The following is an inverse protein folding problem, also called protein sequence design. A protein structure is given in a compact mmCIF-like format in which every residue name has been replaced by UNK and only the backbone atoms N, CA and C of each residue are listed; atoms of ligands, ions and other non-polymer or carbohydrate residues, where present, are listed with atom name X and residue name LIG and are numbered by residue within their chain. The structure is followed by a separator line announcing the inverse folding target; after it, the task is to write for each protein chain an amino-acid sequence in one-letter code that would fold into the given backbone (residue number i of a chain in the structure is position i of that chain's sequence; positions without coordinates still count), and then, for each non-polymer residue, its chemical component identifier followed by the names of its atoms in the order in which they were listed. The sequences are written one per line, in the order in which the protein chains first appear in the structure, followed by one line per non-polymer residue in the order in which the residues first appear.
data_IF_267065815973
#
_entry.id   IF_267065815973
#
_cell.length_a   1.000
_cell.length_b   1.000
_cell.length_c   1.000
_cell.angle_alpha   90.00
_cell.angle_beta   90.00
_cell.angle_gamma   90.00
#
_symmetry.space_group_name_H-M   'P 1'
#
loop_
_entity.id
_entity.type
_entity.pdbx_description
1 polymer ?
#
# COMPACT_ATOMS: atom_id res chain seq x y z
N UNK A 1 -6.77 18.83 7.06
CA UNK A 1 -6.74 16.86 7.35
C UNK A 1 -5.64 16.85 8.47
N UNK A 2 -6.12 16.14 9.85
CA UNK A 2 -4.69 15.74 11.01
C UNK A 2 -3.97 15.22 10.52
N UNK A 3 -2.48 14.79 10.85
CA UNK A 3 -1.61 13.84 9.95
C UNK A 3 -1.91 12.82 10.96
N UNK A 4 -2.44 11.62 10.52
CA UNK A 4 -2.52 10.51 10.97
C UNK A 4 -1.21 9.41 11.50
N UNK A 5 -0.58 9.19 12.39
CA UNK A 5 0.34 8.68 12.71
C UNK A 5 0.29 6.80 11.96
N UNK A 6 -0.96 6.22 12.01
CA UNK A 6 -0.82 5.00 12.12
C UNK A 6 -2.43 5.02 10.44
N UNK A 7 -2.14 5.95 9.44
CA UNK A 7 -2.38 5.53 8.11
C UNK A 7 -1.31 4.90 7.33
N UNK A 8 -1.90 3.86 6.13
CA UNK A 8 -1.16 2.91 5.67
C UNK A 8 -0.70 3.41 4.07
N UNK A 9 -1.59 5.38 3.98
CA UNK A 9 -1.15 5.94 3.05
C UNK A 9 -0.13 6.82 3.23
N UNK A 10 0.28 7.33 2.01
CA UNK A 10 1.76 8.30 2.00
C UNK A 10 1.20 9.55 1.90
N UNK A 11 2.35 9.91 3.78
CA UNK A 11 1.97 11.14 3.94
C UNK A 11 3.55 12.00 3.15
N UNK A 12 3.70 13.31 3.24
CA UNK A 12 4.84 14.20 2.61
C UNK A 12 6.47 13.47 3.34
N UNK A 13 6.21 13.65 4.62
CA UNK A 13 7.65 12.87 5.30
C UNK A 13 7.67 11.70 4.81
N UNK A 14 7.09 10.82 4.24
CA UNK A 14 7.47 9.56 4.41
C UNK A 14 8.31 9.45 3.25
N UNK A 15 7.91 9.97 2.45
CA UNK A 15 8.80 10.41 0.68
C UNK A 15 10.64 9.95 0.97
N UNK A 16 11.01 11.18 1.52
CA UNK A 16 12.08 10.91 1.67
C UNK A 16 12.98 10.34 2.35
N UNK A 17 12.37 9.56 2.99
CA UNK A 17 12.76 8.18 4.57
C UNK A 17 12.76 7.32 3.88
N UNK A 18 11.49 6.47 2.96
CA UNK A 18 11.23 5.74 2.38
C UNK A 18 12.44 5.06 1.36
N UNK A 19 12.66 5.97 0.53
CA UNK A 19 13.88 6.36 -0.19
C UNK A 19 14.88 5.26 0.21
N UNK A 20 15.60 5.75 1.63
CA UNK A 20 16.73 5.45 2.30
C UNK A 20 16.35 4.30 2.87
N UNK A 21 15.59 3.75 3.40
CA UNK A 21 14.75 2.42 3.66
C UNK A 21 14.54 1.29 2.96
N UNK A 22 14.25 1.42 1.71
CA UNK A 22 13.94 0.72 0.45
C UNK A 22 15.05 -0.89 0.68
N UNK A 23 14.56 -1.57 0.79
CA UNK A 23 15.25 -2.98 0.22
C UNK A 23 15.71 -2.96 -1.00
N UNK A 24 17.10 -3.49 -1.94
CA UNK A 24 17.23 -3.19 -3.38
C UNK A 24 16.98 -4.12 -3.82
N UNK A 25 16.68 -5.89 -3.09
CA UNK A 25 17.26 -7.23 -3.57
C UNK A 25 15.39 -7.62 -3.11
N UNK A 26 15.25 -8.84 -3.65
CA UNK A 26 14.56 -9.59 -3.07
C UNK A 26 14.96 -10.42 -1.71
N UNK A 27 16.36 -10.49 -1.69
CA UNK A 27 16.60 -11.27 -0.68
C UNK A 27 16.52 -10.42 0.73
N UNK A 28 16.70 -9.04 0.69
CA UNK A 28 16.76 -8.11 1.71
C UNK A 28 15.37 -7.83 1.82
N UNK A 29 14.50 -7.95 1.10
CA UNK A 29 12.95 -7.92 1.33
C UNK A 29 12.84 -8.61 2.13
N UNK A 30 12.09 -8.27 3.29
CA UNK A 30 11.41 -8.61 4.79
C UNK A 30 9.86 -9.25 4.04
N UNK A 31 9.26 -10.24 4.74
CA UNK A 31 7.91 -10.99 4.92
C UNK A 31 7.66 -11.29 2.99
N UNK A 32 6.36 -11.54 2.78
CA UNK A 32 5.61 -12.02 1.64
C UNK A 32 6.65 -12.90 1.01
N UNK A 33 6.84 -14.19 1.58
CA UNK A 33 7.85 -14.88 1.03
C UNK A 33 6.82 -15.71 -0.08
N UNK A 34 5.72 -16.66 -0.02
CA UNK A 34 5.24 -16.92 -1.31
C UNK A 34 5.27 -16.08 -2.59
N UNK A 35 5.02 -14.23 -2.45
CA UNK A 35 5.25 -13.19 -3.50
C UNK A 35 6.58 -13.42 -4.27
N UNK A 36 7.83 -13.43 -3.31
CA UNK A 36 9.30 -13.24 -3.65
C UNK A 36 9.27 -14.64 -4.23
N UNK A 37 9.19 -15.77 -3.66
CA UNK A 37 9.56 -17.32 -3.98
C UNK A 37 9.14 -17.09 -5.68
N UNK A 38 7.59 -17.02 -5.92
CA UNK A 38 7.29 -16.50 -7.32
C UNK A 38 7.81 -15.84 -8.23
N UNK A 39 8.04 -14.75 -7.69
CA UNK A 39 8.85 -13.64 -8.55
C UNK A 39 10.28 -13.97 -8.70
N UNK A 40 11.07 -14.62 -7.56
CA UNK A 40 12.46 -14.94 -7.97
C UNK A 40 12.60 -15.86 -8.98
N UNK A 41 11.44 -16.77 -8.69
CA UNK A 41 11.31 -18.00 -10.12
C UNK A 41 11.07 -17.63 -11.68
N UNK A 42 10.30 -16.12 -11.45
CA UNK A 42 9.81 -16.20 -12.84
C UNK A 42 10.89 -14.91 -13.17
N UNK A 43 11.69 -14.22 -12.32
CA UNK A 43 12.84 -13.08 -13.12
C UNK A 43 13.64 -14.18 -13.42
N UNK A 44 14.41 -15.22 -12.45
CA UNK A 44 15.61 -16.32 -13.06
C UNK A 44 14.77 -16.57 -14.16
N UNK A 45 13.98 -16.85 -14.90
CA UNK A 45 13.33 -17.39 -16.29
C UNK A 45 13.25 -16.65 -17.43
N UNK A 46 12.87 -15.17 -17.36
CA UNK A 46 12.62 -13.97 -18.15
C UNK A 46 14.84 -13.97 -18.38
N UNK A 47 15.70 -14.06 -17.33
CA UNK A 47 16.65 -13.91 -17.33
C UNK A 47 17.19 -15.25 -18.21
N UNK A 48 17.22 -15.95 -17.81
CA UNK A 48 17.50 -17.35 -18.55
C UNK A 48 17.41 -17.33 -20.41
N UNK A 49 16.11 -16.93 -20.34
CA UNK A 49 15.87 -16.75 -21.71
C UNK A 49 16.00 -15.27 -22.43
N UNK A 50 16.84 -14.63 -21.96
CA UNK A 50 17.06 -12.91 -22.23
C UNK A 50 15.89 -12.38 -22.50
N UNK A 51 14.49 -12.26 -21.91
CA UNK A 51 13.29 -11.91 -22.32
C UNK A 51 13.00 -10.71 -21.28
N UNK A 52 12.24 -9.64 -21.67
CA UNK A 52 11.34 -9.09 -20.37
C UNK A 52 10.43 -10.15 -19.39
N UNK A 53 10.28 -9.86 -18.26
CA UNK A 53 9.06 -10.45 -17.30
C UNK A 53 8.35 -10.13 -17.87
N UNK A 54 6.97 -11.42 -17.61
CA UNK A 54 5.56 -10.72 -17.85
C UNK A 54 4.67 -9.59 -16.92
N UNK A 55 4.33 -8.99 -17.66
CA UNK A 55 3.27 -7.53 -16.84
C UNK A 55 2.88 -8.05 -15.59
N UNK A 56 3.06 -7.42 -14.16
CA UNK A 56 2.70 -8.11 -13.20
C UNK A 56 1.89 -6.65 -12.37
N UNK A 57 0.86 -7.25 -11.46
CA UNK A 57 0.25 -6.68 -10.85
C UNK A 57 0.31 -7.03 -9.30
N UNK A 58 0.98 -5.93 -8.97
CA UNK A 58 0.56 -5.83 -7.21
C UNK A 58 -0.66 -5.20 -6.79
N UNK A 59 -1.12 -5.94 -5.81
CA UNK A 59 -2.20 -5.81 -4.93
C UNK A 59 -2.52 -5.67 -3.59
N UNK A 60 -3.39 -5.08 -2.98
CA UNK A 60 -3.60 -5.26 -1.42
C UNK A 60 -3.87 -4.00 -1.38
N UNK A 61 -4.03 -3.74 0.41
CA UNK A 61 -3.69 -2.51 1.07
C UNK A 61 -2.26 -1.84 1.27
N UNK A 62 -2.89 -0.53 1.52
CA UNK A 62 -2.05 0.47 1.40
C UNK A 62 -0.49 0.46 1.98
N UNK A 63 0.48 0.53 2.20
CA UNK A 63 1.35 0.31 3.26
C UNK A 63 2.59 -0.94 3.12
N UNK A 64 2.01 -1.64 2.16
CA UNK A 64 2.35 -2.92 2.38
C UNK A 64 3.83 -3.24 1.45
N UNK A 65 4.41 -2.09 0.40
CA UNK A 65 5.43 -2.42 0.22
C UNK A 65 5.92 -2.63 -1.68
N UNK A 66 4.31 -2.33 -2.24
CA UNK A 66 3.53 -2.71 -3.54
C UNK A 66 5.21 -1.72 -4.32
N UNK A 67 5.41 -0.45 -4.20
CA UNK A 67 6.13 0.46 -4.86
C UNK A 67 7.90 -0.26 -4.80
N UNK A 68 7.95 -0.65 -3.47
CA UNK A 68 9.45 -1.29 -3.14
C UNK A 68 9.75 -2.32 -4.05
N UNK A 69 8.54 -3.27 -4.11
CA UNK A 69 8.56 -4.81 -4.99
C UNK A 69 8.85 -4.34 -6.47
N UNK A 70 8.17 -3.50 -6.71
CA UNK A 70 8.44 -3.17 -8.19
C UNK A 70 9.60 -2.36 -8.67
N UNK A 71 10.12 -1.98 -7.78
CA UNK A 71 11.78 -1.20 -7.81
C UNK A 71 13.21 -2.45 -7.67
N UNK A 72 12.53 -3.55 -6.92
CA UNK A 72 13.32 -4.62 -6.68
C UNK A 72 12.96 -5.31 -8.01
N UNK A 73 11.93 -5.55 -8.70
CA UNK A 73 12.19 -6.46 -10.03
C UNK A 73 12.48 -5.55 -10.84
N UNK A 74 12.70 -4.13 -11.10
CA UNK A 74 13.71 -3.87 -12.18
C UNK A 74 15.04 -3.87 -11.70
N UNK A 75 15.56 -3.47 -10.18
CA UNK A 75 17.09 -4.07 -9.77
C UNK A 75 17.17 -5.39 -10.41
N UNK A 76 16.32 -6.73 -9.88
CA UNK A 76 16.94 -7.68 -10.29
C UNK A 76 16.93 -8.21 -11.44
N UNK A 77 16.15 -7.62 -12.46
CA UNK A 77 16.24 -7.59 -13.56
C UNK A 77 17.15 -6.94 -14.55
N UNK A 78 17.96 -5.98 -13.48
CA UNK A 78 19.16 -4.98 -14.24
C UNK A 78 18.80 -3.88 -14.99
N UNK A 79 17.80 -3.51 -15.24
CA UNK A 79 16.60 -2.95 -16.46
C UNK A 79 16.36 -1.08 -15.49
N UNK A 80 16.22 -0.38 -16.69
CA UNK A 80 15.99 1.14 -15.72
C UNK A 80 14.40 1.13 -14.83
N UNK A 81 13.93 1.74 -13.65
CA UNK A 81 12.66 1.70 -13.36
C UNK A 81 12.28 3.10 -13.77
N UNK A 82 11.00 3.48 -14.50
CA UNK A 82 10.22 4.43 -14.60
C UNK A 82 8.63 3.82 -13.48
N UNK A 83 8.69 5.11 -13.00
CA UNK A 83 7.55 5.31 -12.01
C UNK A 83 6.60 6.33 -12.56
N UNK A 84 5.21 6.15 -12.06
CA UNK A 84 4.36 6.91 -12.94
C UNK A 84 2.56 6.66 -11.76
N UNK A 85 2.03 7.48 -11.81
CA UNK A 85 0.97 6.97 -10.96
C UNK A 85 -0.63 7.15 -12.23
N UNK A 86 -1.41 6.46 -11.76
CA UNK A 86 -2.81 6.27 -12.50
C UNK A 86 -3.83 7.80 -12.81
N UNK A 87 -3.70 8.50 -11.48
CA UNK A 87 -4.03 10.06 -11.61
C UNK A 87 -3.17 11.07 -12.32
N UNK A 88 -1.82 10.93 -12.79
CA UNK A 88 -0.96 11.09 -13.12
C UNK A 88 -0.92 11.74 -14.64
N UNK A 89 -1.34 10.20 -15.21
CA UNK A 89 -2.20 10.19 -16.78
C UNK A 89 -3.70 10.74 -17.12
N UNK A 90 -3.25 11.60 -17.30
CA UNK A 90 -4.74 12.07 -18.05
C UNK A 90 -5.21 11.49 -19.32
N UNK A 91 -3.99 11.76 -20.42
CA UNK A 91 -4.58 11.50 -21.45
C UNK A 91 -3.64 10.33 -22.23
N UNK A 92 -4.42 10.06 -23.48
CA UNK A 92 -3.47 8.58 -24.11
C UNK A 92 -2.08 8.88 -24.63
N UNK A 93 -1.84 10.54 -25.10
CA UNK A 93 -0.60 11.52 -25.24
C UNK A 93 0.33 10.86 -23.81
N UNK A 94 -0.08 11.79 -22.62
CA UNK A 94 0.50 11.13 -21.75
C UNK A 94 1.33 9.69 -21.57
N UNK A 95 0.60 8.25 -21.63
CA UNK A 95 0.62 7.76 -21.12
C UNK A 95 2.08 7.42 -22.67
N UNK A 96 1.48 7.67 -24.04
CA UNK A 96 2.29 7.18 -25.21
C UNK A 96 3.78 8.47 -25.16
N UNK A 97 3.84 9.63 -24.63
CA UNK A 97 5.67 9.99 -24.40
C UNK A 97 6.26 9.03 -23.40
N UNK A 98 5.55 8.64 -21.89
CA UNK A 98 6.15 7.93 -21.20
C UNK A 98 6.91 6.33 -21.69
N UNK A 99 5.86 5.50 -22.54
CA UNK A 99 6.08 4.04 -23.22
C UNK A 99 7.30 4.75 -24.34
N UNK A 100 6.67 5.88 -25.31
CA UNK A 100 7.88 5.91 -26.17
C UNK A 100 9.09 5.94 -25.37
N UNK A 101 9.40 6.69 -23.95
CA UNK A 101 10.66 6.75 -23.70
C UNK A 101 11.57 5.81 -22.97
N UNK A 102 10.86 4.33 -23.05
CA UNK A 102 11.36 2.78 -22.50
C UNK A 102 12.25 2.71 -23.20
N UNK A 103 13.47 2.10 -23.09
CA UNK A 103 14.83 0.91 -23.10
C UNK A 103 13.79 -0.79 -23.39
N UNK A 104 14.53 -1.39 -24.18
CA UNK A 104 14.03 -2.51 -24.22
C UNK A 104 14.41 -3.28 -22.59
N UNK A 105 13.76 -4.33 -22.33
CA UNK A 105 13.28 -4.50 -21.00
C UNK A 105 13.29 -3.71 -20.16
N UNK A 106 12.98 -2.31 -20.15
CA UNK A 106 12.48 -1.20 -18.97
C UNK A 106 11.41 -1.85 -17.89
N UNK A 107 11.26 -1.42 -16.97
CA UNK A 107 10.15 -1.80 -15.80
C UNK A 107 9.44 -0.72 -15.75
N UNK A 108 8.10 -0.25 -16.28
CA UNK A 108 7.20 0.23 -16.06
C UNK A 108 6.20 0.34 -14.97
N UNK A 109 6.00 1.61 -14.06
CA UNK A 109 5.24 1.02 -12.86
C UNK A 109 4.16 2.01 -12.81
N UNK A 110 2.82 1.69 -12.76
CA UNK A 110 2.04 2.49 -12.59
C UNK A 110 1.20 2.41 -11.05
N UNK A 111 1.30 3.46 -10.08
CA UNK A 111 0.60 3.09 -9.08
C UNK A 111 -1.12 3.37 -9.24
N UNK A 112 -1.94 3.20 -8.53
CA UNK A 112 -3.01 3.45 -8.27
C UNK A 112 -3.85 3.18 -9.99
N UNK A 113 -3.22 2.21 -10.30
CA UNK A 113 -3.47 1.78 -11.71
C UNK A 113 -4.96 1.64 -12.32
N UNK A 114 -5.86 1.70 -11.32
CA UNK A 114 -7.17 1.26 -11.47
C UNK A 114 -7.89 2.74 -11.60
N UNK A 115 -7.16 3.57 -11.45
CA UNK A 115 -7.49 5.46 -11.83
C UNK A 115 -6.60 5.72 -13.07
N UNK A 116 -6.90 4.95 -13.62
CA UNK A 116 -6.58 5.47 -15.36
C UNK A 116 -7.48 5.52 -15.96
N UNK A 117 -7.65 6.96 -16.84
CA UNK A 117 -9.01 6.87 -17.81
C UNK A 117 -8.95 5.99 -18.93
N UNK A 118 -10.49 5.38 -18.87
CA UNK A 118 -10.62 4.34 -19.93
C UNK A 118 -10.04 4.62 -21.10
N UNK A 119 -10.10 5.72 -21.54
CA UNK A 119 -9.27 5.85 -23.02
C UNK A 119 -7.81 5.34 -23.16
N UNK A 120 -7.07 5.56 -21.92
CA UNK A 120 -5.89 5.49 -21.40
C UNK A 120 -5.37 4.18 -21.24
N UNK A 121 -6.24 3.26 -20.57
CA UNK A 121 -6.66 1.84 -20.76
C UNK A 121 -6.47 1.05 -21.80
N UNK A 122 -7.43 1.71 -23.01
CA UNK A 122 -7.49 0.83 -24.07
C UNK A 122 -6.08 1.27 -24.80
N UNK A 123 -5.10 2.21 -24.71
CA UNK A 123 -3.76 2.68 -25.05
C UNK A 123 -2.92 1.50 -24.86
N UNK A 124 -3.13 1.09 -23.42
CA UNK A 124 -2.29 -0.02 -22.82
C UNK A 124 -2.41 -1.01 -23.27
N UNK A 125 -3.80 -1.22 -23.07
CA UNK A 125 -3.85 -3.43 -23.80
C UNK A 125 -3.20 -3.41 -25.12
N UNK A 126 -2.96 -2.38 -26.22
CA UNK A 126 -2.32 -2.51 -27.66
C UNK A 126 -0.81 -2.71 -26.83
N UNK A 127 -0.58 -2.06 -26.64
CA UNK A 127 1.34 -1.62 -25.51
C UNK A 127 1.22 -3.10 -24.48
N UNK A 128 0.80 -3.40 -23.91
CA UNK A 128 0.85 -4.73 -23.27
C UNK A 128 1.02 -6.26 -23.80
N UNK A 129 0.25 -6.23 -25.28
CA UNK A 129 0.12 -7.36 -25.68
C UNK A 129 1.35 -7.46 -26.58
N UNK A 130 1.28 -6.55 -27.67
CA UNK A 130 1.81 -6.59 -29.38
C UNK A 130 2.94 -5.20 -28.81
N UNK A 131 3.52 -4.67 -28.20
CA UNK A 131 4.57 -3.62 -27.78
C UNK A 131 4.21 -2.63 -29.02
N UNK A 132 2.95 -1.99 -29.24
CA UNK A 132 3.05 -0.80 -30.00
C UNK A 132 1.53 0.28 -29.43
N UNK A 133 1.93 1.40 -30.19
CA UNK A 133 0.65 2.34 -29.89
C UNK A 133 0.11 2.09 -30.96
N UNK A 134 -1.34 2.68 -31.27
CA UNK A 134 -2.37 2.91 -32.12
C UNK A 134 -2.74 4.67 -31.47
N UNK A 135 -1.99 5.67 -32.60
CA UNK A 135 -2.47 6.79 -32.07
C UNK A 135 -3.55 7.82 -33.35
N UNK A 136 -4.32 8.21 -32.59
CA UNK A 136 -5.35 8.80 -33.83
C UNK A 136 -4.71 10.10 -34.16
N UNK A 137 -4.10 10.89 -34.96
CA UNK A 137 -3.74 11.87 -35.05
C UNK A 137 -4.41 12.49 -36.46
N UNK A 138 -5.51 14.06 -35.74
CA UNK A 138 -6.12 14.79 -36.41
C UNK A 138 -7.80 14.79 -35.76
N UNK A 139 -8.37 15.27 -36.54
CA UNK A 139 -9.83 15.38 -35.85
C UNK A 139 -10.59 15.10 -37.57
N UNK A 140 -12.24 14.20 -37.12
CA UNK A 140 -12.56 14.29 -38.54
C UNK A 140 -12.28 13.75 -39.43
N UNK A 141 -12.85 13.72 -40.66
CA UNK A 141 -12.68 12.74 -41.98
C UNK A 141 -10.90 12.39 -42.29
N UNK A 142 -9.97 13.60 -41.60
CA UNK A 142 -8.75 14.03 -42.33
C UNK A 142 -7.84 13.20 -40.50
N UNK A 143 -8.75 12.45 -39.89
CA UNK A 143 -7.85 11.83 -38.62
C UNK A 143 -7.38 10.50 -39.63
N UNK A 144 -6.05 10.23 -38.91
CA UNK A 144 -4.82 8.95 -39.24
C UNK A 144 -4.79 8.63 -38.18
N UNK A 145 -4.72 6.83 -38.25
CA UNK A 145 -4.04 6.42 -36.94
C UNK A 145 -2.43 6.11 -37.71
N UNK A 146 -1.73 6.52 -36.58
CA UNK A 146 0.05 6.14 -36.69
C UNK A 146 -0.04 4.91 -35.32
N UNK A 147 0.32 4.25 -35.99
CA UNK A 147 1.00 2.25 -35.37
C UNK A 147 2.45 3.42 -35.45
N UNK A 148 3.11 3.11 -33.92
CA UNK A 148 4.13 3.18 -33.11
C UNK A 148 4.83 1.94 -32.42
N UNK A 149 5.87 1.41 -32.71
CA UNK A 149 6.46 0.52 -32.02
C UNK A 149 6.96 0.28 -30.91
N UNK A 150 7.10 -0.25 -30.47
CA UNK A 150 7.56 -0.20 -28.44
C UNK A 150 8.48 -1.08 -28.72
N UNK A 151 9.95 -1.23 -27.48
CA UNK A 151 10.55 -1.88 -27.46
C UNK A 151 9.61 -2.69 -26.32
N UNK A 152 10.32 -4.01 -26.35
CA UNK A 152 9.07 -5.49 -25.42
C UNK A 152 10.06 -4.52 -23.65
N UNK A 153 8.52 -4.15 -23.10
CA UNK A 153 8.91 -3.86 -21.78
C UNK A 153 7.76 -4.56 -20.57
N UNK A 154 8.10 -4.83 -19.06
CA UNK A 154 7.60 -4.99 -18.05
C UNK A 154 6.92 -3.99 -17.29
N UNK A 155 5.67 -4.13 -18.00
CA UNK A 155 4.67 -3.23 -16.89
C UNK A 155 4.34 -4.41 -15.49
N UNK A 156 4.20 -2.88 -14.23
CA UNK A 156 4.49 -3.26 -12.63
C UNK A 156 3.14 -2.48 -12.35
N UNK A 157 2.09 -3.20 -12.37
CA UNK A 157 0.31 -2.16 -11.96
C UNK A 157 0.63 -2.71 -10.52
N UNK A 158 0.52 -1.39 -9.53
CA UNK A 158 -0.35 -1.36 -8.32
C UNK A 158 -1.75 -0.78 -7.98
N UNK A 159 -2.11 -1.34 -7.07
CA UNK A 159 -3.63 -1.15 -6.89
C UNK A 159 -4.19 -1.70 -5.55
N UNK A 160 -5.05 -0.63 -4.95
CA UNK A 160 -5.50 -0.92 -3.34
C UNK A 160 -6.93 -1.58 -3.39
N UNK A 161 -7.32 -1.60 -4.93
CA UNK A 161 -8.94 -1.81 -5.19
C UNK A 161 -8.79 -2.97 -6.34
N UNK A 162 -7.80 -3.88 -6.69
CA UNK A 162 -8.21 -4.98 -7.87
C UNK A 162 -9.39 -5.18 -8.46
N UNK A 163 -10.64 -5.28 -7.85
CA UNK A 163 -11.56 -5.26 -7.94
C UNK A 163 -12.69 -4.10 -8.84
N UNK A 164 -11.92 -2.89 -9.22
CA UNK A 164 -12.34 -1.85 -10.22
C UNK A 164 -11.41 -2.21 -11.40
N UNK A 165 -10.24 -2.21 -11.76
CA UNK A 165 -10.01 -2.85 -13.05
C UNK A 165 -10.46 -3.63 -13.56
N UNK A 166 -10.90 -3.25 -14.83
CA UNK A 166 -11.31 -4.23 -15.74
C UNK A 166 -11.11 -4.87 -16.28
N UNK A 167 -11.71 -5.80 -16.37
CA UNK A 167 -11.29 -7.86 -16.94
C UNK A 167 -10.57 -7.54 -18.35
N UNK A 168 -10.40 -6.93 -19.34
CA UNK A 168 -9.72 -6.69 -20.32
C UNK A 168 -8.34 -6.15 -19.36
N UNK A 169 -8.10 -5.21 -19.00
CA UNK A 169 -6.28 -5.03 -18.23
C UNK A 169 -6.15 -5.51 -17.36
N UNK A 170 -7.38 -6.18 -16.15
CA UNK A 170 -6.43 -7.55 -15.53
C UNK A 170 -6.14 -9.06 -16.06
N UNK A 171 -6.90 -9.22 -17.27
CA UNK A 171 -6.65 -10.31 -17.95
C UNK A 171 -4.65 -10.04 -18.54
N UNK A 172 -4.64 -9.37 -18.92
CA UNK A 172 -3.26 -8.99 -19.58
C UNK A 172 -1.72 -9.20 -18.40
N UNK A 173 -2.25 -9.22 -17.76
CA UNK A 173 -1.01 -9.26 -16.26
C UNK A 173 -0.84 -10.68 -16.15
N UNK A 174 0.76 -11.02 -16.71
CA UNK A 174 0.80 -12.43 -17.04
C UNK A 174 1.45 -12.88 -14.84
N UNK A 175 1.41 -12.16 -14.05
CA UNK A 175 1.75 -12.30 -13.12
C UNK A 175 0.64 -11.39 -11.72
N UNK A 176 -0.24 -12.46 -11.30
CA UNK A 176 -0.99 -11.44 -10.04
C UNK A 176 -0.41 -11.96 -8.62
N UNK A 177 0.10 -10.72 -8.36
CA UNK A 177 0.61 -10.93 -6.35
C UNK A 177 -0.16 -10.05 -5.58
N UNK A 178 -0.78 -11.02 -4.68
CA UNK A 178 -1.28 -10.37 -4.10
C UNK A 178 -0.41 -9.84 -2.12
N UNK A 179 -0.53 -8.96 -2.01
CA UNK A 179 0.67 -8.78 -0.37
C UNK A 179 -0.79 -8.48 0.26
N UNK A 180 -0.15 -8.78 1.69
CA UNK A 180 -1.08 -9.54 2.28
C UNK A 180 -0.19 -8.39 3.60
N UNK A 181 -1.13 -8.30 5.07
CA UNK A 181 -0.77 -7.80 6.27
C UNK A 181 0.65 -8.36 6.90
N UNK A 182 0.98 -8.04 7.29
CA UNK A 182 3.04 -8.31 7.55
C UNK A 182 2.29 -9.25 9.11
N UNK A 183 3.24 -10.31 9.40
CA UNK A 183 3.01 -10.92 10.56
C UNK A 183 4.04 -10.02 11.47
N UNK A 184 3.73 -9.89 12.81
CA UNK A 184 4.24 -9.20 13.96
C UNK A 184 5.62 -9.21 13.92
N UNK A 185 6.34 -10.93 13.15
CA UNK A 185 7.33 -11.34 13.47
C UNK A 185 8.36 -10.56 12.08
N UNK A 186 7.97 -10.07 11.13
CA UNK A 186 8.34 -9.75 10.17
C UNK A 186 8.44 -8.51 10.28
N UNK A 187 7.53 -7.75 10.78
CA UNK A 187 7.28 -5.94 10.99
C UNK A 187 8.77 -5.73 12.45
N UNK A 188 9.08 -6.81 13.14
CA UNK A 188 9.70 -6.70 14.41
C UNK A 188 11.14 -6.98 13.55
N UNK A 189 11.40 -7.39 12.71
CA UNK A 189 12.70 -7.52 11.94
C UNK A 189 12.76 -6.28 10.87
N UNK A 190 11.74 -5.48 10.13
CA UNK A 190 11.69 -4.08 9.51
C UNK A 190 12.08 -3.46 10.61
N UNK A 191 11.78 -3.29 11.85
CA UNK A 191 11.76 -2.51 12.89
C UNK A 191 13.17 -2.47 13.14
N UNK A 192 13.49 -3.53 13.69
CA UNK A 192 15.33 -3.26 14.09
C UNK A 192 15.99 -3.45 12.83
N UNK A 193 15.62 -3.65 11.66
CA UNK A 193 16.67 -3.31 10.50
C UNK A 193 16.53 -1.35 10.26
N UNK A 194 15.25 -0.71 10.19
CA UNK A 194 15.12 0.34 10.38
C UNK A 194 15.85 1.12 11.79
N UNK A 195 15.76 0.75 12.62
CA UNK A 195 16.58 1.39 13.64
C UNK A 195 17.62 1.39 13.34
N UNK A 196 18.80 0.52 12.70
CA UNK A 196 19.97 0.00 12.51
C UNK A 196 20.32 1.51 11.35
N UNK A 197 19.67 1.72 10.58
CA UNK A 197 19.69 2.26 9.62
C UNK A 197 19.41 4.14 9.74
N UNK A 198 18.67 4.18 10.94
CA UNK A 198 18.81 5.36 11.51
C UNK A 198 20.16 5.62 12.64
N UNK A 199 20.81 4.75 13.12
CA UNK A 199 21.83 4.53 13.78
C UNK A 199 21.26 4.69 15.38
N UNK A 200 20.29 3.99 15.44
CA UNK A 200 19.60 3.76 16.94
C UNK A 200 19.18 2.62 17.66
N UNK A 201 19.74 2.56 18.82
CA UNK A 201 19.88 1.25 19.69
C UNK A 201 18.15 0.99 19.92
N UNK A 202 17.72 -0.07 19.80
CA UNK A 202 16.07 -0.45 20.27
C UNK A 202 16.31 -1.74 20.99
N UNK A 203 15.47 -2.39 21.84
CA UNK A 203 15.54 -3.34 22.77
C UNK A 203 14.49 -4.49 21.70
N UNK A 204 14.44 -5.60 22.06
CA UNK A 204 13.63 -6.71 21.05
C UNK A 204 12.30 -6.49 21.80
N UNK A 205 12.08 -6.29 22.88
CA UNK A 205 11.00 -5.42 23.45
C UNK A 205 10.62 -4.51 22.85
N UNK A 206 11.31 -3.44 22.42
CA UNK A 206 10.68 -2.41 22.12
C UNK A 206 10.27 -2.50 20.75
N UNK A 207 11.18 -3.26 19.91
CA UNK A 207 10.73 -3.28 18.59
C UNK A 207 9.38 -4.14 18.30
N UNK A 208 9.21 -5.45 19.29
CA UNK A 208 8.18 -6.36 19.57
C UNK A 208 6.86 -4.91 19.68
N UNK A 209 6.43 -4.30 20.58
CA UNK A 209 5.88 -3.56 20.65
C UNK A 209 5.30 -2.40 19.94
N UNK A 210 6.29 -1.82 18.98
CA UNK A 210 6.45 -1.34 17.87
C UNK A 210 5.54 -1.88 16.77
N UNK A 211 6.25 -3.07 16.47
CA UNK A 211 5.44 -4.06 15.43
C UNK A 211 4.04 -4.85 15.78
N UNK A 212 3.66 -4.38 16.96
CA UNK A 212 2.22 -4.90 17.61
C UNK A 212 1.42 -4.16 17.23
N UNK A 213 1.43 -2.56 17.20
CA UNK A 213 0.88 -1.26 17.19
C UNK A 213 0.54 -1.16 15.58
N UNK A 214 1.46 -1.43 14.71
CA UNK A 214 2.20 -0.95 13.34
C UNK A 214 0.83 -1.66 12.43
N UNK A 215 -0.29 -1.89 12.62
CA UNK A 215 -1.68 -3.14 12.01
C UNK A 215 -1.18 -3.30 10.51
N UNK A 216 0.07 -4.05 10.93
CA UNK A 216 0.48 -5.22 9.28
C UNK A 216 1.19 -4.95 9.03
N UNK A 217 1.23 -3.49 8.76
CA UNK A 217 1.91 -2.46 7.54
C UNK A 217 3.24 -1.55 7.94
N UNK A 218 4.50 -2.22 6.49
CA UNK A 218 5.63 -1.82 7.05
C UNK A 218 5.82 -0.02 6.96
N UNK A 219 5.03 0.80 6.51
CA UNK A 219 4.85 1.94 6.23
C UNK A 219 4.96 2.54 7.82
N UNK A 220 3.79 2.06 8.49
CA UNK A 220 3.06 2.33 9.94
C UNK A 220 4.19 2.06 10.55
N UNK A 221 5.34 1.30 10.70
CA UNK A 221 6.10 0.59 11.56
C UNK A 221 7.27 1.55 11.40
N UNK A 222 7.88 2.18 10.40
CA UNK A 222 8.64 2.95 10.24
C UNK A 222 8.64 4.32 10.66
N UNK A 223 6.82 4.55 10.69
CA UNK A 223 6.85 6.24 10.93
C UNK A 223 6.70 6.02 12.50
N UNK A 224 6.23 5.08 12.87
CA UNK A 224 6.07 5.31 14.58
C UNK A 224 7.87 4.90 14.83
N UNK A 225 8.69 4.25 14.60
CA UNK A 225 9.93 4.00 14.96
C UNK A 225 10.59 5.19 14.66
N UNK A 226 10.12 6.05 14.20
CA UNK A 226 10.51 7.25 13.42
C UNK A 226 10.56 8.48 14.85
N UNK A 227 9.39 7.95 15.27
CA UNK A 227 8.54 9.31 15.92
C UNK A 227 9.07 8.81 17.69
N UNK A 228 9.11 7.30 17.52
CA UNK A 228 9.32 6.90 18.82
C UNK A 228 11.23 7.70 19.08
N UNK A 229 12.08 7.44 18.07
CA UNK A 229 13.15 8.08 17.86
C UNK A 229 13.69 9.53 18.46
N UNK A 230 12.65 9.85 17.63
CA UNK A 230 12.73 11.47 18.31
C UNK A 230 12.61 11.92 19.57
N UNK A 231 11.25 11.40 20.35
CA UNK A 231 10.92 11.72 21.34
C UNK A 231 12.40 10.99 22.60
N UNK A 232 13.03 9.73 22.04
CA UNK A 232 13.97 8.95 22.79
C UNK A 232 15.08 10.12 23.26
N UNK A 233 15.55 10.73 21.57
CA UNK A 233 16.47 11.52 21.30
C UNK A 233 16.18 12.83 22.44
N UNK A 234 15.14 13.42 22.62
CA UNK A 234 14.55 14.48 23.30
C UNK A 234 15.41 13.99 24.62
N UNK A 235 14.57 13.25 25.29
CA UNK A 235 14.78 12.27 26.55
C UNK A 235 15.93 12.40 26.87
N UNK A 236 17.37 11.87 25.74
CA UNK A 236 18.57 11.35 25.84
C UNK A 236 19.05 10.17 26.64
N UNK A 237 17.93 9.09 25.84
CA UNK A 237 17.75 7.85 26.11
C UNK A 237 18.62 7.28 25.32
N UNK A 238 19.76 6.68 26.10
CA UNK A 238 20.85 5.73 24.64
C UNK A 238 20.11 4.66 24.02
N UNK A 239 18.94 3.92 24.52
CA UNK A 239 18.62 2.57 23.62
C UNK A 239 17.07 3.03 24.11
N UNK A 240 16.09 2.91 23.28
CA UNK A 240 14.38 2.80 22.87
C UNK A 240 14.42 1.34 23.89
N UNK A 241 14.03 1.70 24.70
CA UNK A 241 13.35 0.60 25.51
C UNK A 241 11.92 -0.07 25.34
N UNK A 242 11.17 -0.94 25.93
CA UNK A 242 9.63 -1.18 25.89
C UNK A 242 9.05 -0.26 26.64
N UNK A 243 9.52 0.75 27.90
CA UNK A 243 9.27 1.21 28.19
C UNK A 243 8.98 2.81 27.72
N UNK A 244 9.92 3.33 27.10
CA UNK A 244 10.45 4.50 25.81
C UNK A 244 9.16 4.24 25.17
N UNK A 245 8.98 3.48 24.43
CA UNK A 245 7.92 2.57 23.04
C UNK A 245 6.77 2.72 23.85
N UNK A 246 5.76 2.35 24.99
CA UNK A 246 5.04 2.87 25.35
C UNK A 246 4.80 4.08 25.59
N UNK A 247 5.57 4.99 26.48
CA UNK A 247 5.23 6.22 26.63
C UNK A 247 5.29 6.82 25.37
N UNK A 248 5.85 6.41 24.72
CA UNK A 248 5.90 7.55 23.18
C UNK A 248 4.25 7.08 22.36
N UNK A 249 4.37 6.10 22.20
CA UNK A 249 2.99 5.73 21.42
C UNK A 249 1.84 6.30 22.76
N UNK A 250 1.89 5.93 23.83
CA UNK A 250 1.02 7.28 24.36
C UNK A 250 0.49 8.53 23.96
N UNK A 251 1.61 8.85 24.03
CA UNK A 251 1.91 10.60 23.63
C UNK A 251 1.22 10.36 22.07
N UNK A 252 1.42 9.65 21.55
CA UNK A 252 1.18 9.76 19.70
C UNK A 252 -0.10 9.03 19.93
N UNK A 253 -1.23 9.01 20.62
CA UNK A 253 -2.45 8.86 20.82
C UNK A 253 -3.23 7.40 20.33
N UNK A 254 -2.05 6.23 20.35
CA UNK A 254 -1.80 5.04 19.77
C UNK A 254 -1.95 3.87 20.52
N UNK A 255 -3.48 3.00 20.69
CA UNK A 255 -3.44 2.21 22.10
C UNK A 255 -2.81 0.75 21.62
N UNK A 256 -3.07 -0.09 22.79
CA UNK A 256 -2.60 -1.14 22.69
C UNK A 256 -2.97 -1.97 21.53
N UNK A 257 -4.33 -1.81 20.54
CA UNK A 257 -4.80 -2.42 19.41
C UNK A 257 -3.97 -1.67 17.98
N UNK A 258 -2.92 -0.87 18.55
CA UNK A 258 -2.98 0.48 17.61
C UNK A 258 -3.90 0.96 16.59
N UNK A 259 -4.62 1.25 17.57
CA UNK A 259 -5.99 2.45 17.26
C UNK A 259 -5.49 3.39 17.79
N UNK A 260 -5.93 4.41 16.44
CA UNK A 260 -5.84 6.14 16.81
C UNK A 260 -7.04 6.92 17.29
N UNK A 261 -7.34 8.07 17.24
CA UNK A 261 -8.54 8.74 17.85
C UNK A 261 -9.45 8.31 16.53
N UNK A 262 -9.18 8.74 15.55
CA UNK A 262 -10.35 8.46 14.47
C UNK A 262 -10.98 7.17 14.52
N UNK A 263 -9.67 6.18 14.50
CA UNK A 263 -10.48 4.92 14.91
C UNK A 263 -11.46 4.55 15.88
N UNK A 264 -11.18 5.00 17.17
CA UNK A 264 -12.16 5.09 18.72
C UNK A 264 -13.23 6.14 18.41
N UNK A 265 -13.07 7.08 17.29
CA UNK A 265 -14.32 7.82 16.88
C UNK A 265 -14.88 7.37 16.53
N UNK A 266 -14.65 6.38 15.24
CA UNK A 266 -15.76 5.39 14.42
C UNK A 266 -16.66 4.68 15.28
N UNK A 267 -15.06 3.68 16.09
CA UNK A 267 -16.36 2.24 16.63
C UNK A 267 -17.15 3.03 18.06
N UNK A 268 -16.71 4.22 18.62
CA UNK A 268 -18.00 4.68 19.77
C UNK A 268 -18.67 5.50 18.91
N UNK A 269 -18.65 6.28 18.47
CA UNK A 269 -19.74 6.74 16.90
C UNK A 269 -20.78 5.74 16.85
N UNK A 270 -20.39 4.43 16.09
CA UNK A 270 -21.50 3.48 16.19
C UNK A 270 -21.81 3.00 17.61
N UNK A 271 -21.19 2.75 18.64
CA UNK A 271 -21.39 1.80 19.68
C UNK A 271 -22.45 2.92 20.07
N UNK A 272 -22.40 3.97 20.46
CA UNK A 272 -22.84 5.07 21.21
C UNK A 272 -24.03 6.09 20.71
N UNK A 273 -23.83 5.88 19.01
CA UNK A 273 -25.06 6.45 18.61
C UNK A 273 -26.04 5.68 17.81
N UNK A 274 -25.64 3.95 17.58
CA UNK A 274 -25.99 3.15 17.03
C UNK A 274 -26.45 2.08 17.98
N UNK A 275 -26.11 1.64 18.85
CA UNK A 275 -26.34 0.39 19.87
C UNK A 275 -25.54 -0.63 18.96
N UNK A 276 -24.39 -0.42 18.67
CA UNK A 276 -23.43 -1.38 17.64
C UNK A 276 -23.68 -1.58 16.26
N UNK A 277 -24.85 -0.93 15.85
CA UNK A 277 -24.79 -1.24 14.34
C UNK A 277 -26.15 -2.35 13.97
N UNK A 278 -26.56 -2.46 12.78
CA UNK A 278 -25.96 -2.12 11.48
C UNK A 278 -25.96 -0.48 11.26
N UNK A 279 -24.72 0.02 10.63
CA UNK A 279 -25.06 1.23 10.23
C UNK A 279 -24.37 1.15 8.61
N UNK A 280 -24.89 2.41 8.10
CA UNK A 280 -24.79 2.28 6.65
C UNK A 280 -23.07 2.99 6.77
N UNK A 281 -22.37 3.32 5.65
CA UNK A 281 -21.27 3.89 5.21
C UNK A 281 -21.20 5.26 5.45
N UNK A 282 -22.63 5.76 4.33
CA UNK A 282 -22.58 7.25 4.45
C UNK A 282 -22.96 8.06 5.54
N UNK A 283 -23.96 7.50 6.23
CA UNK A 283 -24.37 7.54 7.96
C UNK A 283 -23.22 7.55 9.05
N UNK A 284 -22.40 6.79 8.87
CA UNK A 284 -20.89 6.66 9.76
C UNK A 284 -19.68 7.84 9.62
N UNK A 285 -19.88 7.76 7.95
CA UNK A 285 -18.97 9.47 7.21
C UNK A 285 -19.51 10.71 7.77
N UNK A 286 -21.02 10.55 8.12
CA UNK A 286 -21.46 12.22 8.06
C UNK A 286 -21.05 12.02 9.74
N UNK A 287 -21.45 10.97 10.65
CA UNK A 287 -21.12 11.15 12.19
C UNK A 287 -19.55 11.60 12.38
N UNK A 288 -18.42 11.08 12.02
CA UNK A 288 -17.42 11.47 11.94
C UNK A 288 -16.85 12.19 11.75
N UNK A 289 -17.33 13.02 10.69
CA UNK A 289 -16.45 14.32 9.55
C UNK A 289 -15.74 13.75 8.28
N UNK A 290 -15.74 12.47 8.17
CA UNK A 290 -14.54 12.04 6.72
C UNK A 290 -15.58 11.52 6.05
N UNK A 291 -14.92 11.23 4.51
CA UNK A 291 -15.72 10.47 3.42
C UNK A 291 -15.41 9.19 3.70
N UNK A 292 -16.77 8.83 3.11
CA UNK A 292 -17.53 7.36 3.00
C UNK A 292 -16.07 6.42 2.51
N UNK A 293 -15.40 7.29 1.27
CA UNK A 293 -14.44 6.10 0.73
C UNK A 293 -13.41 5.93 1.46
N UNK A 294 -13.00 7.09 2.30
CA UNK A 294 -11.36 7.23 3.15
C UNK A 294 -11.92 6.28 4.21
N UNK A 295 -13.06 6.55 4.75
CA UNK A 295 -13.90 5.04 5.85
C UNK A 295 -13.05 3.70 5.27
N UNK A 296 -13.85 3.55 4.15
CA UNK A 296 -13.94 2.03 3.47
C UNK A 296 -12.45 1.64 3.35
N UNK A 297 -11.52 2.66 2.49
CA UNK A 297 -10.32 2.31 2.10
C UNK A 297 -9.66 2.62 3.39
N UNK A 298 -9.28 3.13 4.10
CA UNK A 298 -7.45 3.60 5.23
C UNK A 298 -7.93 2.97 6.35
N UNK A 299 -9.65 3.04 7.22
CA UNK A 299 -10.18 3.28 8.46
C UNK A 299 -10.41 1.00 8.74
N UNK A 300 -11.62 0.94 7.54
CA UNK A 300 -12.11 0.02 7.52
C UNK A 300 -11.36 -1.64 7.51
N UNK A 301 -10.55 -1.65 6.83
CA UNK A 301 -9.45 -2.77 6.19
C UNK A 301 -8.80 -3.20 7.58
N UNK A 302 -8.17 -2.60 8.52
CA UNK A 302 -7.54 -2.94 9.70
C UNK A 302 -8.85 -3.14 10.89
N UNK A 303 -9.40 -2.92 10.75
CA UNK A 303 -10.46 -3.42 11.58
C UNK A 303 -11.45 -4.23 11.65
N UNK A 304 -11.35 -4.81 10.16
CA UNK A 304 -12.07 -5.85 9.80
C UNK A 304 -10.88 -6.99 9.92
N UNK A 305 -9.88 -6.71 9.67
CA UNK A 305 -8.67 -7.85 10.23
C UNK A 305 -8.43 -8.08 11.32
N UNK A 306 -8.57 -7.45 12.58
CA UNK A 306 -8.64 -7.40 13.86
C UNK A 306 -9.77 -8.10 14.62
N UNK A 307 -10.88 -7.59 13.67
CA UNK A 307 -12.13 -8.34 14.17
C UNK A 307 -12.81 -7.63 14.84
N UNK A 308 -12.92 -6.38 14.82
CA UNK A 308 -13.44 -4.94 15.53
C UNK A 308 -15.07 -4.69 14.80
N UNK A 309 -14.98 -4.69 13.67
CA UNK A 309 -15.88 -4.42 12.60
C UNK A 309 -16.49 -5.60 11.98
N UNK A 310 -17.45 -6.04 11.90
CA UNK A 310 -18.34 -6.63 10.68
C UNK A 310 -19.13 -6.05 9.62
N UNK A 311 -18.81 -6.23 8.08
CA UNK A 311 -19.86 -6.16 7.20
C UNK A 311 -21.04 -7.11 6.67
N UNK A 312 -22.24 -6.68 6.68
CA UNK A 312 -23.66 -6.68 6.46
C UNK A 312 -23.84 -5.99 5.46
N UNK A 313 -25.18 -6.89 5.26
CA UNK A 313 -25.65 -6.35 3.31
C UNK A 313 -26.67 -5.13 4.09
N UNK A 314 -26.40 -4.64 5.52
CA UNK A 314 -27.68 -3.88 6.34
C UNK A 314 -26.31 -2.89 6.35
N UNK A 315 -25.08 -2.83 6.80
CA UNK A 315 -24.35 -1.72 7.29
C UNK A 315 -23.60 -2.76 8.16
N UNK A 316 -22.27 -2.06 8.59
CA UNK A 316 -21.32 -2.02 9.66
C UNK A 316 -21.56 -2.74 10.99
N UNK A 317 -21.43 -3.31 11.93
CA UNK A 317 -21.54 -3.67 12.72
C UNK A 317 -20.24 -4.25 13.76
N UNK A 318 -20.24 -3.09 15.09
CA UNK A 318 -19.04 -3.69 15.67
C UNK A 318 -19.23 -4.94 16.90
N UNK A 319 -18.11 -5.37 16.78
CA UNK A 319 -18.14 -6.95 17.29
C UNK A 319 -18.07 -7.09 19.16
N UNK A 320 -18.44 -8.04 19.17
CA UNK A 320 -17.77 -7.84 21.11
C UNK A 320 -16.81 -7.59 21.12
N UNK A 321 -15.77 -7.69 20.31
CA UNK A 321 -14.26 -7.91 20.70
C UNK A 321 -13.60 -6.58 21.18
N UNK A 322 -14.57 -5.82 20.28
CA UNK A 322 -14.12 -4.15 20.03
C UNK A 322 -14.98 -3.70 20.96
N UNK A 323 -15.95 -4.11 22.24
CA UNK A 323 -16.78 -3.63 23.06
C UNK A 323 -15.53 -4.21 24.21
N UNK A 324 -14.95 -5.55 24.24
CA UNK A 324 -14.35 -5.55 25.12
C UNK A 324 -12.84 -5.31 25.26
N UNK A 325 -12.78 -4.28 24.13
CA UNK A 325 -11.43 -3.43 24.31
C UNK A 325 -11.58 -2.16 24.84
N UNK A 326 -13.11 -1.58 24.43
CA UNK A 326 -13.32 -0.40 25.03
C UNK A 326 -13.63 -0.51 26.57
N UNK A 327 -13.84 -1.76 27.28
CA UNK A 327 -14.64 -2.11 28.36
C UNK A 327 -16.00 -2.13 28.10
N UNK A 328 -16.42 -1.82 27.68
CA UNK A 328 -17.97 -1.59 27.29
C UNK A 328 -18.65 -2.76 27.33
N UNK A 329 -19.44 -2.78 28.14
CA UNK A 329 -20.65 -4.48 28.48
C UNK A 329 -21.69 -4.23 27.06
N UNK A 330 -21.69 -5.34 26.33
CA UNK A 330 -23.09 -5.19 25.28
C UNK A 330 -23.61 -5.48 26.02
N UNK A 331 -25.25 -4.00 25.90
CA UNK A 331 -26.74 -4.59 26.44
C UNK A 331 -27.16 -5.68 24.91
N UNK A 332 -27.34 -7.09 25.25
CA UNK A 332 -28.00 -7.69 24.64
C UNK A 332 -29.82 -7.08 24.87
N UNK A 333 -30.03 -6.56 23.66
CA UNK A 333 -31.56 -6.34 23.72
C UNK A 333 -32.35 -7.51 22.78
#
# INVERSE_FOLDING_TARGET
MEDRMVTGELQEEDTSIELSLRPVSLKQYIGQDKVKENLSIFIQAAKMRNEPLDHVLLYGPPGLGKTTLAAIIANEMEVNFRSTSGPAIERAGDLAAILSSLEPGDVLFIDEVHRLPRSVEEVLYSAMEDFFLDIVIGTGPSARSVKIDLPPFTLVGATTRAGLLTAPLRDRFGVLSRLEFYEVKDLCAIVERTAEIFHTTITKEGAIEVARRSRGTPRIANRLLKRIRDISQVKGEAEISLGTTDQALGMLQVDDAGLDHIDHKLLKGIIDGFGGGPVGLDTIAATIGEEPQTIEDVYEPYLLQIGFIQRTPRGRIVTAKAYQHFGITKHEE
#
